data_IF_317874111343
#
_entry.id   IF_317874111343
#
_cell.length_a   1.000
_cell.length_b   1.000
_cell.length_c   1.000
_cell.angle_alpha   90.00
_cell.angle_beta   90.00
_cell.angle_gamma   90.00
#
_symmetry.space_group_name_H-M   'P 1'
#
loop_
_entity.id
_entity.type
_entity.pdbx_description
1 polymer ?
#
# COMPACT_ATOMS: atom_id res chain seq x y z
N UNK A 1 0.55 -5.96 19.04
CA UNK A 1 -0.38 -4.49 19.29
C UNK A 1 -1.31 -4.24 18.00
N UNK A 2 -2.20 -3.66 18.41
CA UNK A 2 -3.72 -3.12 17.49
C UNK A 2 -3.48 -1.47 16.77
N UNK A 3 -3.47 -1.76 16.05
CA UNK A 3 -3.60 -0.22 15.09
C UNK A 3 -5.05 0.04 14.52
N UNK A 4 -5.26 1.48 15.04
CA UNK A 4 -6.58 1.85 14.27
C UNK A 4 -6.39 3.48 13.42
N UNK A 5 -7.31 3.40 12.80
CA UNK A 5 -7.48 4.68 11.50
C UNK A 5 -8.05 5.39 11.90
N UNK A 6 -7.49 6.70 12.37
CA UNK A 6 -8.65 7.77 13.10
C UNK A 6 -9.16 8.51 11.76
N UNK A 7 -9.35 8.26 9.99
CA UNK A 7 -9.97 8.37 9.33
C UNK A 7 -11.22 7.79 9.10
N UNK A 8 -10.95 6.43 9.22
CA UNK A 8 -12.18 5.77 8.54
C UNK A 8 -12.66 4.11 9.86
N UNK A 9 -11.96 4.71 10.71
CA UNK A 9 -12.07 3.59 12.03
C UNK A 9 -11.57 1.99 11.73
N UNK A 10 -11.43 1.81 10.76
CA UNK A 10 -10.52 0.64 10.98
C UNK A 10 -9.26 -0.21 11.53
N UNK A 11 -8.92 -1.29 11.87
CA UNK A 11 -8.71 -1.82 13.14
C UNK A 11 -7.93 -3.19 12.22
N UNK A 12 -6.30 -2.74 12.72
CA UNK A 12 -5.74 -4.12 12.46
C UNK A 12 -4.51 -4.53 13.74
N UNK A 13 -4.55 -5.95 13.46
CA UNK A 13 -3.65 -6.51 14.80
C UNK A 13 -2.48 -6.72 13.99
N UNK A 14 -1.26 -6.27 14.60
CA UNK A 14 0.18 -6.33 14.00
C UNK A 14 0.72 -6.62 15.58
N UNK A 15 1.65 -7.63 14.72
CA UNK A 15 3.01 -8.02 15.70
C UNK A 15 4.09 -6.69 16.39
N UNK A 16 4.27 -6.84 17.29
CA UNK A 16 4.86 -5.30 17.88
C UNK A 16 6.03 -5.25 17.20
N UNK A 17 6.83 -6.85 16.51
CA UNK A 17 7.96 -6.60 16.02
C UNK A 17 7.94 -6.26 14.63
N UNK A 18 6.93 -5.62 13.80
CA UNK A 18 6.61 -4.99 12.53
C UNK A 18 6.71 -3.49 12.78
N UNK A 19 6.75 -3.16 13.74
CA UNK A 19 7.07 -1.52 14.23
C UNK A 19 8.64 -1.32 14.58
N UNK A 20 9.55 -0.93 13.62
CA UNK A 20 10.92 -0.47 13.98
C UNK A 20 10.97 0.27 15.27
N UNK A 21 12.13 0.46 15.89
CA UNK A 21 12.67 1.14 17.38
C UNK A 21 12.12 2.67 16.91
N UNK A 22 12.66 2.98 15.62
CA UNK A 22 12.23 4.57 14.82
C UNK A 22 11.11 4.58 14.71
N UNK A 23 9.95 4.18 14.80
CA UNK A 23 8.42 3.87 14.32
C UNK A 23 8.46 3.53 12.61
N UNK A 24 7.11 3.79 12.22
CA UNK A 24 7.39 3.66 10.52
C UNK A 24 5.87 4.64 9.94
N UNK A 25 6.48 5.13 9.24
CA UNK A 25 4.71 5.52 7.92
C UNK A 25 4.02 4.42 7.41
N UNK A 26 3.05 4.21 8.41
CA UNK A 26 1.88 3.20 7.92
C UNK A 26 0.64 3.38 6.96
N UNK A 27 0.01 3.04 6.31
CA UNK A 27 -0.83 3.57 5.10
C UNK A 27 -2.46 2.61 5.72
N UNK A 28 -3.21 3.40 5.52
CA UNK A 28 -4.37 2.59 6.27
C UNK A 28 -5.29 1.55 4.44
N UNK A 29 -5.41 0.09 4.63
CA UNK A 29 -5.85 -0.38 3.11
C UNK A 29 -7.34 -0.15 2.92
N UNK A 30 -7.67 0.58 3.92
CA UNK A 30 -9.84 0.56 3.34
C UNK A 30 -9.76 1.91 2.74
N UNK A 31 -8.72 3.33 3.27
CA UNK A 31 -9.20 4.63 3.03
C UNK A 31 -7.54 5.17 2.35
N UNK A 32 -7.05 4.70 2.14
CA UNK A 32 -5.49 5.11 2.28
C UNK A 32 -4.69 6.23 2.61
N UNK A 33 -4.93 6.78 4.55
CA UNK A 33 -4.55 7.97 5.17
C UNK A 33 -3.31 7.44 5.50
N UNK A 34 -2.38 7.38 5.84
CA UNK A 34 -1.39 7.67 6.44
C UNK A 34 -0.82 8.18 7.17
N UNK A 35 -0.43 7.68 8.02
CA UNK A 35 0.25 8.53 9.32
C UNK A 35 1.24 7.77 10.10
N UNK A 36 1.88 8.15 11.09
CA UNK A 36 3.34 7.62 11.36
C UNK A 36 3.34 7.05 12.85
N UNK A 37 3.15 5.72 12.76
CA UNK A 37 2.54 5.04 13.72
C UNK A 37 4.35 4.56 15.00
N UNK A 38 4.16 5.07 16.25
CA UNK A 38 5.74 5.34 16.71
C UNK A 38 5.82 4.06 17.39
N UNK A 39 7.26 3.47 17.75
CA UNK A 39 7.37 2.32 18.17
C UNK A 39 6.88 1.75 19.62
N UNK A 40 6.38 0.62 19.55
CA UNK A 40 5.93 0.11 20.81
C UNK A 40 6.76 0.74 21.55
N UNK A 41 7.09 0.91 22.88
CA UNK A 41 7.76 0.37 24.19
C UNK A 41 8.53 -0.82 24.13
N UNK A 42 9.75 -0.02 24.37
CA UNK A 42 11.07 -0.81 24.22
C UNK A 42 10.89 -2.36 25.56
N UNK A 43 10.73 -3.72 24.97
CA UNK A 43 10.90 -4.42 25.96
C UNK A 43 12.08 -4.53 26.65
N UNK A 44 12.28 -4.18 27.64
CA UNK A 44 13.57 -4.49 28.68
C UNK A 44 13.79 -5.85 28.51
N UNK A 45 15.58 -6.49 28.24
CA UNK A 45 16.11 -7.65 28.34
C UNK A 45 16.61 -7.29 29.62
N UNK A 46 16.75 -8.61 30.41
CA UNK A 46 17.47 -8.84 31.46
C UNK A 46 19.25 -8.82 31.14
N UNK A 47 19.76 -8.42 32.38
CA UNK A 47 20.69 -7.87 32.49
C UNK A 47 21.52 -9.09 31.98
N UNK A 48 21.58 -10.34 32.83
CA UNK A 48 22.34 -11.43 32.28
C UNK A 48 22.11 -11.75 31.37
N UNK A 49 21.00 -11.55 30.05
CA UNK A 49 20.65 -11.95 28.64
C UNK A 49 21.53 -11.17 28.37
N UNK A 50 21.69 -10.06 28.04
CA UNK A 50 22.73 -8.45 27.95
C UNK A 50 24.13 -9.13 28.07
N UNK A 51 24.36 -9.89 29.22
CA UNK A 51 25.62 -10.10 29.44
C UNK A 51 25.88 -10.85 28.40
N UNK A 52 25.21 -12.07 28.15
CA UNK A 52 25.33 -13.51 27.51
C UNK A 52 25.72 -12.59 26.16
N UNK A 53 25.02 -11.92 25.21
CA UNK A 53 24.77 -11.88 24.37
C UNK A 53 26.18 -10.97 23.54
N UNK A 54 26.46 -9.77 24.75
CA UNK A 54 28.04 -8.99 24.38
C UNK A 54 28.83 -10.41 24.75
N UNK A 55 29.26 -11.34 25.60
CA UNK A 55 30.58 -12.34 25.01
C UNK A 55 30.03 -13.05 24.10
N UNK A 56 29.02 -13.71 23.32
CA UNK A 56 28.56 -14.31 22.21
C UNK A 56 29.55 -13.19 21.16
N UNK A 57 29.35 -11.87 21.20
CA UNK A 57 29.34 -10.86 19.80
C UNK A 57 31.12 -11.03 20.53
N UNK A 58 31.78 -10.83 21.34
CA UNK A 58 33.16 -10.84 21.65
C UNK A 58 33.87 -11.71 21.14
N UNK A 59 33.17 -13.48 21.29
CA UNK A 59 33.45 -14.38 20.75
C UNK A 59 33.51 -14.60 19.25
N UNK A 60 32.72 -14.15 18.66
CA UNK A 60 32.69 -14.39 16.98
C UNK A 60 33.67 -13.10 16.75
N UNK A 61 33.28 -12.25 17.09
CA UNK A 61 34.33 -11.06 16.62
C UNK A 61 35.76 -11.74 16.56
N UNK A 62 36.06 -12.41 17.92
CA UNK A 62 37.63 -12.74 18.26
C UNK A 62 37.79 -14.37 16.73
N UNK A 63 37.10 -14.98 16.47
CA UNK A 63 36.45 -15.66 15.46
C UNK A 63 36.93 -15.26 14.17
N UNK A 64 36.33 -13.64 14.06
CA UNK A 64 36.54 -13.40 12.61
C UNK A 64 37.83 -13.12 12.46
N UNK A 65 38.64 -12.20 13.47
CA UNK A 65 39.66 -11.82 13.31
C UNK A 65 40.98 -13.18 12.99
N UNK A 66 40.44 -13.86 13.58
CA UNK A 66 41.37 -14.77 13.29
C UNK A 66 41.41 -15.94 12.03
N UNK A 67 40.49 -15.76 11.70
CA UNK A 67 39.90 -16.42 10.05
C UNK A 67 40.23 -15.67 8.77
N UNK A 68 41.42 -16.06 8.49
CA UNK A 68 41.55 -15.46 6.81
C UNK A 68 40.60 -15.52 6.35
N UNK A 69 39.96 -13.87 5.45
CA UNK A 69 39.07 -13.72 4.65
C UNK A 69 39.38 -14.45 3.51
N UNK A 70 38.06 -15.47 3.14
CA UNK A 70 37.90 -16.07 1.81
C UNK A 70 38.35 -15.00 0.55
N UNK A 71 38.46 -15.46 -0.44
CA UNK A 71 39.41 -14.64 -1.55
C UNK A 71 37.53 -13.76 -2.14
N UNK A 72 36.23 -14.66 -1.68
CA UNK A 72 34.85 -13.73 -2.20
C UNK A 72 34.63 -12.94 -1.23
N UNK A 73 34.96 -12.60 -0.38
CA UNK A 73 34.57 -11.53 0.40
C UNK A 73 35.72 -10.22 0.42
N UNK A 74 36.28 -10.41 -0.74
CA UNK A 74 36.74 -9.39 -1.06
C UNK A 74 35.87 -8.70 -1.75
N UNK A 75 35.39 -7.35 -2.29
CA UNK A 75 34.43 -6.70 -2.73
C UNK A 75 34.95 -6.27 -3.89
N UNK A 76 34.41 -6.81 -4.93
CA UNK A 76 35.08 -6.58 -6.12
C UNK A 76 35.84 -5.79 -6.67
N UNK A 77 36.99 -4.83 -7.05
CA UNK A 77 37.61 -3.61 -7.33
C UNK A 77 36.16 -3.09 -8.21
N UNK A 78 36.13 -1.72 -7.67
CA UNK A 78 34.78 -0.90 -8.16
C UNK A 78 35.70 -0.38 -9.72
N UNK A 79 34.45 -1.02 -10.67
CA UNK A 79 34.53 -0.64 -11.97
C UNK A 79 34.06 0.51 -12.17
N UNK A 80 34.71 1.77 -12.80
CA UNK A 80 34.84 2.66 -13.01
C UNK A 80 34.05 2.40 -14.40
N UNK A 81 32.66 2.32 -14.48
CA UNK A 81 32.31 1.90 -16.02
C UNK A 81 32.27 3.89 -16.70
N UNK A 82 32.49 4.07 -17.80
CA UNK A 82 33.00 5.03 -18.01
C UNK A 82 31.48 5.77 -18.85
N UNK A 83 31.22 6.57 -18.02
CA UNK A 83 29.77 7.56 -18.70
C UNK A 83 29.42 7.30 -20.06
N UNK A 84 28.49 6.43 -19.72
CA UNK A 84 28.11 6.22 -21.02
C UNK A 84 27.26 7.82 -21.95
N UNK A 85 27.97 8.36 -22.90
CA UNK A 85 27.65 9.88 -23.68
C UNK A 85 25.95 9.37 -23.82
N UNK A 86 25.45 10.69 -23.54
CA UNK A 86 24.18 11.27 -23.50
C UNK A 86 23.59 10.96 -24.83
N UNK A 87 22.71 9.76 -24.58
CA UNK A 87 22.10 9.28 -26.40
C UNK A 87 21.14 10.74 -26.86
N UNK A 88 21.24 11.23 -28.12
CA UNK A 88 20.42 12.42 -28.54
C UNK A 88 18.67 11.57 -28.65
N UNK A 89 17.60 12.35 -28.32
CA UNK A 89 16.43 12.02 -28.90
C UNK A 89 16.15 10.64 -28.27
N UNK A 90 15.68 10.48 -26.85
CA UNK A 90 14.81 9.40 -26.27
C UNK A 90 13.33 9.62 -26.89
N UNK A 91 12.76 9.13 -27.93
CA UNK A 91 11.42 9.65 -27.67
C UNK A 91 10.24 9.67 -26.12
N UNK A 92 9.63 10.22 -25.70
CA UNK A 92 9.15 9.83 -24.09
C UNK A 92 7.78 8.93 -24.74
N UNK A 93 8.35 7.79 -25.51
CA UNK A 93 7.13 6.36 -25.12
C UNK A 93 6.11 6.63 -23.95
N UNK A 94 6.79 6.54 -22.70
CA UNK A 94 6.21 6.69 -21.55
C UNK A 94 5.20 7.43 -21.52
N UNK A 95 5.29 8.98 -22.19
CA UNK A 95 4.80 9.97 -21.72
C UNK A 95 3.43 9.97 -22.71
N UNK A 96 3.45 9.63 -23.69
CA UNK A 96 2.72 9.32 -24.99
C UNK A 96 1.34 8.15 -24.32
N UNK A 97 2.25 6.95 -23.62
CA UNK A 97 1.12 6.16 -22.57
C UNK A 97 0.29 6.83 -21.95
N UNK A 98 0.70 7.40 -20.84
CA UNK A 98 0.62 8.04 -19.54
C UNK A 98 -0.32 9.21 -20.22
N UNK A 99 -0.03 9.89 -20.94
CA UNK A 99 -1.27 10.90 -21.53
C UNK A 99 -2.39 10.56 -22.14
N UNK A 100 -2.02 9.22 -22.99
CA UNK A 100 -3.25 8.32 -23.73
C UNK A 100 -4.02 7.90 -22.72
N UNK A 101 -3.64 7.32 -21.32
CA UNK A 101 -4.60 6.52 -20.62
C UNK A 101 -5.62 7.58 -19.87
N UNK A 102 -4.62 8.96 -19.45
CA UNK A 102 -5.43 10.05 -18.79
C UNK A 102 -6.69 10.85 -19.71
N UNK A 103 -6.58 10.96 -20.92
CA UNK A 103 -7.06 11.30 -22.01
C UNK A 103 -8.05 10.63 -22.39
N UNK A 104 -8.24 8.83 -22.11
CA UNK A 104 -9.37 8.00 -22.34
C UNK A 104 -9.82 7.94 -21.10
N UNK A 105 -9.32 8.02 -19.36
CA UNK A 105 -9.97 8.39 -18.29
C UNK A 105 -10.75 9.35 -18.44
N UNK A 106 -10.55 10.50 -18.69
CA UNK A 106 -11.33 11.91 -18.44
C UNK A 106 -11.93 12.07 -19.61
N UNK A 107 -12.38 11.14 -20.98
CA UNK A 107 -13.52 11.38 -21.76
C UNK A 107 -14.53 10.13 -20.91
N UNK A 108 -13.96 9.34 -20.31
CA UNK A 108 -15.22 7.81 -19.74
C UNK A 108 -15.74 8.71 -18.60
N UNK A 109 -14.90 9.80 -18.13
CA UNK A 109 -15.35 10.36 -16.88
C UNK A 109 -16.83 11.54 -17.39
N UNK A 110 -16.28 12.24 -18.39
CA UNK A 110 -17.01 13.76 -18.91
C UNK A 110 -18.16 12.67 -19.35
N UNK A 111 -18.57 11.58 -20.00
CA UNK A 111 -19.55 10.89 -20.62
C UNK A 111 -19.87 10.20 -19.48
N UNK A 112 -19.43 9.90 -17.82
CA UNK A 112 -20.04 9.53 -17.09
C UNK A 112 -20.74 10.88 -16.54
N UNK A 113 -20.45 11.80 -16.12
CA UNK A 113 -20.65 13.02 -15.71
C UNK A 113 -21.81 13.46 -16.72
N UNK A 114 -21.74 13.38 -17.86
CA UNK A 114 -22.96 13.95 -19.12
C UNK A 114 -23.77 12.89 -19.22
N UNK A 115 -23.83 11.99 -18.78
CA UNK A 115 -25.24 10.99 -18.76
C UNK A 115 -26.30 11.21 -18.53
N UNK A 116 -26.36 12.45 -17.78
CA UNK A 116 -28.26 12.70 -17.52
C UNK A 116 -28.54 13.69 -19.05
N UNK A 117 -27.72 14.05 -19.24
CA UNK A 117 -28.11 15.50 -20.26
C UNK A 117 -28.30 14.16 -22.08
N UNK A 118 -27.29 13.24 -22.35
CA UNK A 118 -27.13 12.71 -22.78
C UNK A 118 -28.01 11.79 -23.10
N UNK A 119 -29.30 10.97 -22.15
CA UNK A 119 -30.18 10.09 -21.94
C UNK A 119 -31.20 11.46 -22.50
N UNK A 120 -31.34 12.65 -22.01
CA UNK A 120 -32.45 13.45 -22.57
C UNK A 120 -32.33 14.08 -24.31
N UNK A 121 -30.89 14.00 -24.76
CA UNK A 121 -30.86 14.16 -26.01
C UNK A 121 -31.27 13.17 -27.04
N UNK A 122 -31.19 11.43 -26.66
CA UNK A 122 -31.07 10.44 -27.35
C UNK A 122 -32.14 9.55 -26.67
N UNK A 123 -33.60 9.64 -26.74
CA UNK A 123 -34.54 8.62 -26.15
C UNK A 123 -34.26 7.45 -26.25
N UNK A 124 -34.06 6.80 -27.44
CA UNK A 124 -33.39 5.11 -28.04
C UNK A 124 -32.63 4.52 -26.87
N UNK A 125 -31.79 5.25 -26.67
CA UNK A 125 -30.38 4.51 -26.04
C UNK A 125 -31.31 4.47 -24.01
N UNK A 126 -31.87 5.61 -24.02
CA UNK A 126 -32.62 5.63 -22.32
C UNK A 126 -33.03 4.21 -21.70
N UNK A 127 -33.82 3.61 -22.77
CA UNK A 127 -34.56 2.73 -22.42
C UNK A 127 -33.51 0.89 -22.30
N UNK A 128 -32.36 0.98 -22.88
CA UNK A 128 -31.31 -0.08 -22.58
C UNK A 128 -30.63 0.28 -21.52
N UNK A 129 -29.97 1.59 -21.31
CA UNK A 129 -29.34 2.08 -19.80
C UNK A 129 -30.44 1.93 -18.35
N UNK A 130 -31.31 2.67 -18.80
CA UNK A 130 -32.73 2.36 -17.33
C UNK A 130 -32.52 1.64 -16.88
N UNK A 131 -33.14 0.30 -17.68
CA UNK A 131 -33.29 -1.23 -17.20
C UNK A 131 -31.57 -1.71 -16.97
N UNK A 132 -30.70 -1.21 -16.89
CA UNK A 132 -29.57 -1.99 -16.76
C UNK A 132 -28.77 -1.42 -15.17
N UNK A 133 -29.28 -0.36 -15.22
CA UNK A 133 -29.17 0.65 -14.62
C UNK A 133 -30.09 0.98 -12.97
N UNK A 134 -31.59 -0.06 -13.37
CA UNK A 134 -32.42 0.09 -12.50
C UNK A 134 -32.15 -0.92 -11.70
N UNK A 135 -31.22 -2.25 -12.50
CA UNK A 135 -31.07 -3.86 -11.90
C UNK A 135 -30.19 -3.53 -10.91
N UNK A 136 -28.79 -2.56 -11.27
CA UNK A 136 -27.82 -2.00 -10.47
C UNK A 136 -28.08 -1.23 -9.46
N UNK A 137 -29.19 -0.52 -9.05
CA UNK A 137 -30.10 0.10 -8.18
C UNK A 137 -30.41 -0.74 -7.12
N UNK A 138 -31.32 -1.78 -7.83
CA UNK A 138 -32.21 -2.20 -6.80
C UNK A 138 -30.89 -3.31 -5.83
N UNK A 139 -30.23 -4.04 -6.58
CA UNK A 139 -29.40 -4.49 -5.79
C UNK A 139 -28.65 -4.12 -4.63
N UNK A 140 -27.87 -2.68 -5.06
CA UNK A 140 -27.19 -1.53 -4.48
C UNK A 140 -27.68 -1.38 -3.19
N UNK A 141 -29.50 -0.97 -3.32
CA UNK A 141 -30.17 -1.10 -1.99
C UNK A 141 -30.41 -2.01 -0.85
N UNK A 142 -30.40 -3.32 -1.82
CA UNK A 142 -30.78 -4.61 -1.25
C UNK A 142 -29.91 -4.67 -0.52
N UNK A 143 -28.61 -4.66 -1.13
CA UNK A 143 -27.38 -5.30 -0.25
C UNK A 143 -27.52 -4.24 1.22
N UNK A 144 -27.11 -2.92 0.81
CA UNK A 144 -27.45 -2.58 1.84
C UNK A 144 -28.41 -2.34 3.28
N UNK A 145 -29.40 -2.62 2.64
CA UNK A 145 -31.16 -3.18 4.09
C UNK A 145 -30.44 -4.91 4.54
N UNK A 146 -29.94 -5.40 3.59
CA UNK A 146 -29.03 -6.53 4.43
C UNK A 146 -28.23 -6.58 4.99
N UNK A 147 -27.09 -5.87 5.53
CA UNK A 147 -26.08 -5.37 5.56
C UNK A 147 -26.57 -4.78 7.30
N UNK A 148 -27.88 -3.73 7.29
CA UNK A 148 -28.16 -3.05 7.85
C UNK A 148 -28.49 -4.12 9.10
N UNK A 149 -29.59 -5.08 8.74
CA UNK A 149 -30.30 -5.75 8.94
C UNK A 149 -29.73 -6.90 9.50
N UNK A 150 -28.44 -7.32 9.32
CA UNK A 150 -27.12 -8.33 9.89
C UNK A 150 -26.71 -7.47 10.90
N UNK A 151 -26.49 -6.14 10.93
CA UNK A 151 -25.58 -5.19 12.47
C UNK A 151 -26.97 -5.10 13.35
N UNK A 152 -28.02 -5.08 12.55
CA UNK A 152 -29.39 -4.95 13.76
C UNK A 152 -29.10 -6.36 14.17
N UNK A 153 -29.29 -7.65 13.37
CA UNK A 153 -29.25 -9.01 14.66
C UNK A 153 -28.01 -9.09 15.29
N UNK A 154 -26.84 -8.90 14.53
CA UNK A 154 -25.81 -8.82 15.63
C UNK A 154 -25.32 -7.62 16.72
N UNK A 155 -26.05 -7.07 16.77
CA UNK A 155 -25.95 -6.04 18.16
C UNK A 155 -26.45 -6.23 19.26
N UNK A 156 -27.48 -7.68 18.87
CA UNK A 156 -28.49 -7.80 20.35
C UNK A 156 -28.58 -8.49 21.44
N UNK A 157 -26.96 -9.11 21.43
CA UNK A 157 -26.64 -9.82 22.58
C UNK A 157 -25.54 -9.56 23.60
#
# INVERSE_FOLDING_TARGET
MELTCEKCGARYQIEDRAIPVGGRKVKCSACAHAWHQPAPAARKIDESVLNILREEVAYEQRARAQTPPRPEDTPPPKVQLPAKPPAPGDPPGFAIGFWGTLAVAALALGVYILAPQIRAARPEAAQTLDSYTTIVGQTRQALHRALENVVKRGGGG
#
